data_IF_389631539386
#
_entry.id   IF_389631539386
#
_cell.length_a   1.000
_cell.length_b   1.000
_cell.length_c   1.000
_cell.angle_alpha   90.00
_cell.angle_beta   90.00
_cell.angle_gamma   90.00
#
_symmetry.space_group_name_H-M   'P 1'
#
loop_
_entity.id
_entity.type
_entity.pdbx_description
1 polymer ?
#
# COMPACT_ATOMS: atom_id res chain seq x y z
N UNK A 1 -26.85 -12.32 -7.85
CA UNK A 1 -26.61 -12.45 -8.94
C UNK A 1 -26.55 -11.31 -10.17
N UNK A 2 -27.14 -10.82 -10.80
CA UNK A 2 -26.73 -9.32 -11.15
C UNK A 2 -25.49 -8.60 -10.57
N UNK A 3 -26.12 -8.42 -9.34
CA UNK A 3 -24.78 -7.41 -8.95
C UNK A 3 -23.82 -7.95 -8.55
N UNK A 4 -23.33 -9.57 -8.46
CA UNK A 4 -22.07 -10.10 -8.98
C UNK A 4 -21.79 -9.96 -10.38
N UNK A 5 -22.29 -9.98 -11.13
CA UNK A 5 -21.83 -10.10 -12.47
C UNK A 5 -21.60 -8.45 -13.30
N UNK A 6 -21.88 -7.64 -12.43
CA UNK A 6 -21.64 -6.50 -12.97
C UNK A 6 -20.52 -6.13 -11.59
N UNK A 7 -20.53 -6.82 -10.92
CA UNK A 7 -18.75 -6.39 -10.17
C UNK A 7 -17.66 -6.63 -10.89
N UNK A 8 -18.29 -7.87 -11.69
CA UNK A 8 -16.92 -8.57 -12.51
C UNK A 8 -17.06 -7.76 -13.63
N UNK A 9 -17.82 -6.99 -14.45
CA UNK A 9 -18.05 -5.97 -15.13
C UNK A 9 -16.81 -4.93 -15.02
N UNK A 10 -17.04 -4.56 -13.97
CA UNK A 10 -16.29 -2.96 -13.51
C UNK A 10 -14.99 -3.48 -12.80
N UNK A 11 -13.87 -3.77 -12.83
CA UNK A 11 -12.09 -3.72 -12.29
C UNK A 11 -12.39 -3.42 -11.37
N UNK A 12 -12.73 -2.11 -10.98
CA UNK A 12 -12.24 -1.43 -9.83
C UNK A 12 -13.26 -1.85 -8.51
N UNK A 13 -14.28 -2.30 -8.97
CA UNK A 13 -15.11 -2.64 -7.55
C UNK A 13 -14.16 -3.98 -7.39
N UNK A 14 -14.11 -5.14 -8.49
CA UNK A 14 -13.18 -6.09 -7.78
C UNK A 14 -11.53 -5.65 -7.24
N UNK A 15 -11.09 -4.88 -7.42
CA UNK A 15 -9.88 -4.33 -6.93
C UNK A 15 -9.95 -3.79 -5.69
N UNK A 16 -10.53 -3.61 -5.15
CA UNK A 16 -11.39 -2.85 -3.63
C UNK A 16 -10.92 -3.52 -2.79
N UNK A 17 -10.38 -4.60 -2.56
CA UNK A 17 -10.53 -5.14 -1.54
C UNK A 17 -9.33 -6.44 -1.90
N UNK A 18 -8.66 -6.72 -0.80
CA UNK A 18 -7.01 -7.62 -0.50
C UNK A 18 -7.73 -8.94 0.61
N UNK A 19 -7.32 -9.82 0.35
CA UNK A 19 -7.79 -10.79 1.34
C UNK A 19 -5.75 -10.77 1.78
N UNK A 20 -5.71 -10.61 3.03
CA UNK A 20 -4.73 -10.53 4.06
C UNK A 20 -4.91 -11.77 4.92
N UNK A 21 -3.47 -12.70 4.57
CA UNK A 21 -3.49 -13.53 5.46
C UNK A 21 -3.03 -13.24 6.88
N UNK A 22 -3.55 -14.13 7.30
CA UNK A 22 -3.79 -13.95 9.21
C UNK A 22 -3.49 -15.32 10.06
N UNK A 23 -3.00 -15.33 10.92
CA UNK A 23 -3.34 -16.74 11.48
C UNK A 23 -4.43 -17.40 11.41
N UNK A 24 -5.32 -16.68 12.02
CA UNK A 24 -6.99 -17.32 11.35
C UNK A 24 -7.64 -17.42 10.60
N UNK A 25 -7.10 -17.15 9.00
CA UNK A 25 -7.30 -17.43 8.15
C UNK A 25 -7.34 -16.24 7.36
N UNK A 26 -7.91 -15.57 5.82
CA UNK A 26 -7.95 -14.52 5.37
C UNK A 26 -8.68 -13.52 5.56
N UNK A 27 -8.23 -12.25 6.32
CA UNK A 27 -8.74 -10.98 6.30
C UNK A 27 -9.19 -10.34 5.77
N UNK A 28 -10.18 -10.05 4.80
CA UNK A 28 -10.61 -8.94 3.83
C UNK A 28 -11.02 -7.74 4.12
N UNK A 29 -9.74 -7.00 3.52
CA UNK A 29 -9.82 -5.66 3.73
C UNK A 29 -9.62 -4.89 2.23
N UNK A 30 -10.74 -3.44 2.57
CA UNK A 30 -10.59 -2.48 1.52
C UNK A 30 -9.71 -2.17 1.19
N UNK A 31 -8.54 -1.72 -0.09
CA UNK A 31 -7.36 -1.22 -0.64
C UNK A 31 -7.35 0.23 0.23
N UNK A 32 -8.18 0.87 -0.05
CA UNK A 32 -8.35 2.25 0.05
C UNK A 32 -8.42 2.30 1.70
N UNK A 33 -8.75 1.77 2.15
CA UNK A 33 -8.52 1.94 4.02
C UNK A 33 -7.06 1.08 4.13
N UNK A 34 -6.05 0.85 3.38
CA UNK A 34 -4.60 0.46 3.57
C UNK A 34 -4.00 1.83 3.27
N UNK A 35 -3.03 2.44 4.51
CA UNK A 35 -2.30 3.69 4.40
C UNK A 35 -0.95 3.09 3.90
N UNK A 36 -0.17 2.15 4.56
CA UNK A 36 1.41 1.57 3.92
C UNK A 36 1.01 0.28 4.64
N UNK A 37 2.26 -0.57 3.93
CA UNK A 37 2.89 -1.71 4.42
C UNK A 37 4.09 -1.81 4.58
N UNK A 38 4.44 -2.62 5.54
CA UNK A 38 5.89 -2.41 6.12
C UNK A 38 6.36 -4.22 6.64
N UNK A 39 7.56 -4.28 6.09
CA UNK A 39 8.53 -5.37 5.60
C UNK A 39 8.39 -5.39 7.28
N UNK A 40 8.39 -6.92 8.19
CA UNK A 40 8.77 -7.33 9.27
C UNK A 40 9.65 -8.24 9.36
N UNK A 41 10.88 -8.98 8.93
CA UNK A 41 11.26 -10.03 8.67
C UNK A 41 10.61 -10.92 7.37
N UNK A 42 9.81 -11.74 7.75
CA UNK A 42 9.04 -12.49 6.75
C UNK A 42 7.29 -12.10 7.02
N UNK A 43 6.84 -11.37 7.63
CA UNK A 43 5.87 -11.24 7.54
C UNK A 43 5.68 -9.45 6.89
N UNK A 44 4.52 -9.46 7.29
CA UNK A 44 4.49 -7.81 6.55
C UNK A 44 3.16 -7.53 7.55
N UNK A 45 3.51 -6.06 8.00
CA UNK A 45 2.42 -5.20 8.51
C UNK A 45 1.61 -4.65 7.81
N UNK A 46 0.22 -4.02 7.99
CA UNK A 46 -0.44 -3.32 7.39
C UNK A 46 -1.38 -2.26 8.13
N UNK A 47 -0.79 -1.14 7.97
CA UNK A 47 -1.55 -0.01 8.35
C UNK A 47 -2.31 0.75 8.26
N UNK A 48 -3.45 0.55 8.98
CA UNK A 48 -5.29 1.19 8.40
C UNK A 48 -5.19 2.36 8.51
N UNK A 49 -6.08 3.17 7.99
CA UNK A 49 -6.70 4.40 8.47
C UNK A 49 -7.68 4.35 9.82
N UNK A 50 -7.77 3.28 9.93
CA UNK A 50 -8.37 3.10 11.59
C UNK A 50 -7.74 2.21 12.58
N UNK A 51 -6.12 3.20 12.48
CA UNK A 51 -5.28 3.06 13.55
C UNK A 51 -4.54 2.02 13.58
N UNK A 52 -5.53 0.53 13.25
CA UNK A 52 -4.71 -0.84 13.41
C UNK A 52 -4.14 -1.25 12.36
N UNK A 53 -2.90 -2.46 13.32
CA UNK A 53 -2.05 -2.88 12.33
C UNK A 53 -2.23 -3.88 12.46
N UNK A 54 -2.29 -4.71 11.63
CA UNK A 54 -2.65 -6.39 11.15
C UNK A 54 -0.88 -7.06 10.68
N UNK A 55 -0.99 -7.73 10.85
CA UNK A 55 0.47 -8.70 10.54
C UNK A 55 -0.07 -9.74 9.63
N UNK A 56 0.68 -9.79 8.68
CA UNK A 56 0.11 -11.45 7.74
C UNK A 56 1.39 -11.84 7.74
N UNK A 57 1.45 -13.08 7.53
CA UNK A 57 2.26 -14.22 6.88
C UNK A 57 2.84 -13.97 6.00
N UNK A 58 2.28 -13.49 4.72
CA UNK A 58 3.04 -13.14 3.47
C UNK A 58 3.85 -12.32 3.46
N UNK A 59 5.04 -12.22 2.62
CA UNK A 59 6.33 -11.12 2.66
C UNK A 59 5.39 -10.29 1.76
N UNK A 60 6.03 -9.15 2.08
CA UNK A 60 5.90 -7.45 1.45
C UNK A 60 6.10 -8.07 -0.25
N UNK A 61 6.89 -8.57 -0.41
CA UNK A 61 7.42 -8.94 -2.14
C UNK A 61 5.75 -9.50 -2.57
N UNK A 62 5.23 -10.53 -1.96
CA UNK A 62 3.70 -11.08 -2.66
C UNK A 62 2.76 -9.82 -2.67
N UNK A 63 2.61 -9.26 -1.54
CA UNK A 63 1.87 -7.95 -1.46
C UNK A 63 2.48 -6.92 -2.69
N UNK A 64 3.56 -6.69 -2.84
CA UNK A 64 3.79 -5.70 -4.07
C UNK A 64 3.30 -6.32 -5.31
N UNK A 65 3.36 -7.47 -5.71
CA UNK A 65 3.08 -7.99 -7.12
C UNK A 65 1.19 -7.79 -6.85
N UNK A 66 0.64 -7.71 -5.94
CA UNK A 66 -0.71 -7.42 -6.14
C UNK A 66 -1.00 -6.43 -5.94
N UNK A 67 -0.81 -5.48 -5.00
CA UNK A 67 -0.91 -3.86 -5.09
C UNK A 67 -0.58 -2.77 -5.88
N UNK A 68 0.91 -3.10 -6.20
CA UNK A 68 0.92 -2.38 -7.05
C UNK A 68 0.42 -2.02 -8.65
N UNK A 69 -0.68 -3.16 -9.02
CA UNK A 69 -1.57 -2.71 -9.95
C UNK A 69 -3.04 -1.67 -9.58
N UNK A 70 -2.71 -1.37 -8.46
CA UNK A 70 -3.86 -0.42 -7.68
C UNK A 70 -3.14 1.15 -6.44
N UNK A 71 -2.27 1.25 -7.31
CA UNK A 71 -1.95 2.62 -6.80
C UNK A 71 -0.70 2.56 -5.86
N UNK A 72 -0.39 1.85 -5.31
CA UNK A 72 0.60 1.20 -4.47
C UNK A 72 2.12 1.55 -4.88
N UNK A 73 2.89 1.69 -4.27
CA UNK A 73 4.12 2.08 -4.70
C UNK A 73 5.17 1.70 -4.01
N UNK A 74 6.00 0.95 -4.11
CA UNK A 74 7.49 0.78 -3.40
C UNK A 74 8.50 1.48 -2.99
N UNK A 75 8.03 2.40 -2.32
CA UNK A 75 9.16 3.38 -1.76
C UNK A 75 10.50 2.93 -1.46
N UNK A 76 10.60 2.02 -0.98
CA UNK A 76 12.06 1.02 0.23
C UNK A 76 11.73 -0.49 0.15
N UNK A 77 13.07 -0.65 0.28
CA UNK A 77 12.70 -1.94 0.20
C UNK A 77 11.60 -2.55 1.21
N UNK A 78 11.50 -2.24 1.94
CA UNK A 78 10.62 -2.39 3.70
C UNK A 78 9.58 -1.80 3.63
N UNK A 79 8.78 -0.74 2.62
CA UNK A 79 7.75 0.14 2.33
C UNK A 79 7.53 -0.03 1.32
N UNK A 80 5.95 -0.27 1.04
CA UNK A 80 4.99 -0.45 0.29
C UNK A 80 3.37 0.70 0.55
N UNK A 81 3.50 1.71 0.17
CA UNK A 81 2.83 2.72 0.47
C UNK A 81 1.79 2.70 -0.79
N UNK A 82 0.42 3.47 -0.29
CA UNK A 82 -0.64 3.64 -1.01
C UNK A 82 -0.35 5.07 -1.50
N UNK A 83 -0.48 5.20 -2.57
CA UNK A 83 -0.13 7.02 -3.06
C UNK A 83 -1.13 7.49 -2.70
N UNK A 84 -2.61 7.37 -2.71
CA UNK A 84 -3.90 8.05 -2.39
C UNK A 84 -3.71 8.39 -1.37
N UNK A 85 -2.94 8.10 -0.07
CA UNK A 85 -2.50 8.24 1.18
C UNK A 85 -1.16 9.40 0.96
N UNK A 86 -0.68 9.86 0.53
CA UNK A 86 0.43 10.51 0.49
C UNK A 86 -0.33 12.03 1.21
N UNK A 87 0.55 12.52 2.09
CA UNK A 87 -0.21 13.83 2.61
C UNK A 87 0.90 14.55 1.91
N UNK A 88 2.33 14.61 1.96
CA UNK A 88 3.52 15.32 2.23
C UNK A 88 4.67 14.42 1.71
N UNK A 89 5.48 14.87 0.82
CA UNK A 89 6.88 14.48 0.74
C UNK A 89 7.96 16.10 1.15
N UNK A 90 8.31 15.69 1.60
CA UNK A 90 9.49 16.27 2.70
C UNK A 90 10.70 16.30 1.92
N UNK A 91 11.46 17.18 1.14
CA UNK A 91 12.84 17.45 0.44
C UNK A 91 13.47 17.56 1.75
N UNK A 92 14.68 16.80 1.62
CA UNK A 92 15.99 16.65 1.92
C UNK A 92 16.70 15.58 1.82
N UNK A 93 18.30 15.42 2.26
CA UNK A 93 18.91 14.33 1.54
C UNK A 93 18.19 12.71 1.84
N UNK A 94 17.49 11.87 0.56
CA UNK A 94 16.76 10.92 0.80
C UNK A 94 15.51 11.12 0.68
N UNK A 95 14.88 12.53 1.37
CA UNK A 95 13.45 12.83 1.30
C UNK A 95 12.81 11.57 1.68
N UNK A 96 11.79 12.35 2.59
CA UNK A 96 10.25 11.79 3.61
C UNK A 96 9.24 11.61 3.04
N UNK A 97 8.17 10.71 2.77
CA UNK A 97 7.10 10.70 2.65
C UNK A 97 6.18 10.55 3.52
N UNK A 98 5.16 11.63 4.20
CA UNK A 98 4.67 11.65 5.09
C UNK A 98 2.95 11.22 4.62
N UNK A 99 2.57 9.94 5.56
CA UNK A 99 1.54 9.66 5.09
C UNK A 99 0.17 9.93 5.89
N UNK A 100 -1.05 9.68 5.47
CA UNK A 100 -2.24 10.39 6.30
C UNK A 100 -2.26 10.02 7.64
N UNK A 101 -1.80 9.27 8.27
CA UNK A 101 -2.07 8.94 9.66
C UNK A 101 -0.46 9.49 10.20
N UNK A 102 0.05 10.18 9.55
CA UNK A 102 1.11 10.71 10.31
C UNK A 102 2.41 10.39 10.07
N UNK A 103 2.28 9.00 10.12
CA UNK A 103 3.64 8.23 9.85
C UNK A 103 4.70 8.57 9.26
N UNK A 104 6.05 8.30 8.87
CA UNK A 104 7.15 9.00 8.05
C UNK A 104 7.64 7.30 7.09
N UNK A 105 7.93 7.93 5.93
CA UNK A 105 8.47 6.72 5.05
C UNK A 105 9.69 7.17 4.61
N UNK A 106 10.66 6.37 5.14
CA UNK A 106 11.81 7.17 4.04
C UNK A 106 11.46 6.38 2.64
N UNK A 107 12.23 7.01 1.52
CA UNK A 107 12.23 6.77 0.14
C UNK A 107 13.51 6.55 -0.40
N UNK A 108 13.55 5.69 -0.97
CA UNK A 108 14.46 5.27 -1.51
C UNK A 108 15.10 5.72 -2.43
N UNK A 109 16.58 6.18 -2.74
CA UNK A 109 17.21 7.45 -4.18
C UNK A 109 16.32 6.61 -4.91
N UNK A 110 16.85 5.04 -5.30
CA UNK A 110 16.63 4.48 -6.49
C UNK A 110 15.18 4.56 -7.41
N UNK A 111 14.34 4.39 -6.09
CA UNK A 111 12.75 4.83 -6.33
C UNK A 111 12.50 6.76 -6.20
N UNK A 112 13.36 7.42 -6.50
CA UNK A 112 12.79 9.00 -6.35
C UNK A 112 11.98 9.03 -7.45
N UNK A 113 13.24 8.99 -8.59
CA UNK A 113 12.55 9.31 -9.90
C UNK A 113 11.01 9.16 -10.38
N UNK A 114 11.12 7.51 -10.11
CA UNK A 114 9.47 7.30 -10.09
C UNK A 114 8.51 7.68 -9.26
N UNK A 115 8.76 8.02 -8.16
CA UNK A 115 8.16 8.73 -7.04
C UNK A 115 7.49 10.10 -7.84
N UNK A 116 8.23 10.66 -7.93
CA UNK A 116 8.18 12.13 -8.39
C UNK A 116 7.11 11.93 -9.51
N UNK A 117 7.67 11.10 -10.57
CA UNK A 117 6.53 10.92 -12.12
C UNK A 117 5.31 10.93 -11.59
N UNK A 118 5.16 9.97 -10.51
CA UNK A 118 3.70 9.47 -10.51
C UNK A 118 3.49 10.80 -9.82
N UNK A 119 3.82 11.25 -8.69
CA UNK A 119 3.13 12.73 -8.40
C UNK A 119 2.57 13.59 -9.31
N UNK A 120 3.37 13.72 -10.38
CA UNK A 120 2.92 14.83 -11.85
C UNK A 120 3.83 15.70 -11.18
N UNK A 121 5.02 15.20 -10.56
CA UNK A 121 5.75 16.62 -10.61
C UNK A 121 6.81 16.69 -11.65
N UNK A 122 7.45 17.99 -12.20
CA UNK A 122 7.50 18.11 -13.15
C UNK A 122 8.97 19.25 -13.31
#
# INVERSE_FOLDING_TARGET
>A
MERLYQDIKNPQKIQDKIAVSTPEGFMIILVHEIVYCRANSNYTEFYLTDKKCILSSYTLKQYDEILTTQSFFRAHRSYLINMAHVKLYRRGEGGEIVMSNGHEIELSRTHKDEFMRLLNLR
#
